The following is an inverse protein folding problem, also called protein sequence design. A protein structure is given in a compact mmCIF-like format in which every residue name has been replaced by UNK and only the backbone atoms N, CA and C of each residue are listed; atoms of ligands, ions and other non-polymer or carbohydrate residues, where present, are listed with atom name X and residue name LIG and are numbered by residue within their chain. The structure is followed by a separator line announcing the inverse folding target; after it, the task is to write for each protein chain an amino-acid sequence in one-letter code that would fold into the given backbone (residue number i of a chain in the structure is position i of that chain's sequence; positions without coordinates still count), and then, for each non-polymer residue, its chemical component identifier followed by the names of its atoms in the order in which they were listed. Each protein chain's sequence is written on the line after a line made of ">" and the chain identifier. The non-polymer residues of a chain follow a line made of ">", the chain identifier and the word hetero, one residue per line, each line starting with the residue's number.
data_IF_091698500849
#
_entry.id   IF_091698500849
#
_cell.length_a   1.000
_cell.length_b   1.000
_cell.length_c   1.000
_cell.angle_alpha   90.00
_cell.angle_beta   90.00
_cell.angle_gamma   90.00
#
_symmetry.space_group_name_H-M   'P 1'
#
loop_
_entity.id
_entity.type
_entity.pdbx_description
1 polymer ?
#
# COMPACT_ATOMS: atom_id res chain seq x y z
N UNK A 1 -49.01 50.93 69.32
CA UNK A 1 -47.68 50.16 68.34
C UNK A 1 -47.82 48.87 68.66
N UNK A 2 -47.76 47.93 67.30
CA UNK A 2 -47.76 46.85 67.96
C UNK A 2 -45.99 46.06 66.65
N UNK A 3 -45.11 45.47 68.17
CA UNK A 3 -44.19 44.40 66.75
C UNK A 3 -43.69 43.01 68.15
N UNK A 4 -44.07 42.11 67.67
CA UNK A 4 -43.56 40.84 68.04
C UNK A 4 -43.07 40.04 67.02
N UNK A 5 -41.82 38.93 66.69
CA UNK A 5 -40.86 38.53 67.87
C UNK A 5 -39.63 38.21 67.28
N UNK A 6 -38.71 37.64 67.94
CA UNK A 6 -37.83 36.96 67.75
C UNK A 6 -37.66 35.86 66.68
N UNK A 7 -36.47 36.23 65.77
CA UNK A 7 -35.54 34.75 65.12
C UNK A 7 -34.97 34.07 65.52
N UNK A 8 -34.12 32.90 65.77
CA UNK A 8 -33.05 32.30 66.27
C UNK A 8 -31.60 32.06 65.79
N UNK A 9 -30.66 31.75 66.28
CA UNK A 9 -29.43 31.90 65.78
C UNK A 9 -29.31 30.31 65.10
N UNK A 10 -28.54 30.72 63.91
CA UNK A 10 -28.05 29.57 63.05
C UNK A 10 -26.61 29.37 63.38
N UNK A 11 -26.01 27.65 63.49
CA UNK A 11 -25.31 27.51 63.85
C UNK A 11 -23.72 27.68 62.78
N UNK A 12 -22.39 28.04 62.79
CA UNK A 12 -21.10 28.00 62.05
C UNK A 12 -20.79 26.32 61.72
N UNK A 13 -20.92 26.10 59.91
CA UNK A 13 -20.53 24.86 59.65
C UNK A 13 -19.37 25.02 59.06
N UNK A 14 -18.50 23.54 58.84
CA UNK A 14 -17.15 23.75 59.25
C UNK A 14 -15.95 23.98 57.75
N UNK A 15 -14.44 24.11 57.92
CA UNK A 15 -13.47 24.77 57.13
C UNK A 15 -13.27 23.30 56.37
N UNK A 16 -13.91 23.09 55.33
CA UNK A 16 -13.10 22.18 54.04
C UNK A 16 -14.18 22.65 52.31
N UNK A 17 -12.98 23.11 52.09
CA UNK A 17 -13.60 23.37 50.49
C UNK A 17 -12.28 24.90 49.88
N UNK A 18 -10.93 24.15 50.17
CA UNK A 18 -9.79 24.72 49.33
C UNK A 18 -8.95 23.04 49.31
N UNK A 19 -9.42 22.50 48.06
CA UNK A 19 -8.66 21.32 47.42
C UNK A 19 -8.93 22.04 45.61
N UNK A 20 -7.62 22.72 45.57
CA UNK A 20 -7.11 22.43 44.47
C UNK A 20 -7.44 21.24 42.84
N UNK A 21 -8.37 21.76 41.96
CA UNK A 21 -8.91 20.66 41.14
C UNK A 21 -8.09 21.03 39.58
N UNK A 22 -6.55 21.76 39.47
CA UNK A 22 -6.09 21.40 38.64
C UNK A 22 -6.10 20.31 38.07
N UNK A 23 -7.39 19.64 37.42
CA UNK A 23 -7.25 18.44 36.99
C UNK A 23 -6.22 18.70 35.45
N UNK A 24 -5.15 17.94 35.45
CA UNK A 24 -4.47 17.72 34.09
C UNK A 24 -5.46 17.69 33.16
N UNK A 25 -5.84 18.32 31.82
CA UNK A 25 -6.01 18.15 30.57
C UNK A 25 -5.48 16.80 29.90
N UNK A 26 -6.28 15.66 30.01
CA UNK A 26 -5.41 14.43 29.23
C UNK A 26 -5.29 14.91 27.93
N UNK A 27 -4.23 15.36 27.43
CA UNK A 27 -3.83 15.73 26.05
C UNK A 27 -5.21 14.60 24.64
N UNK A 28 -6.40 14.60 24.89
CA UNK A 28 -6.74 13.26 24.01
C UNK A 28 -6.20 13.67 22.14
N UNK A 29 -5.21 12.10 21.92
CA UNK A 29 -5.02 12.46 21.10
C UNK A 29 -5.93 11.78 19.92
N UNK A 30 -6.28 12.71 19.02
CA UNK A 30 -7.74 12.07 18.08
C UNK A 30 -7.50 12.41 16.62
N UNK A 31 -8.02 11.28 15.69
CA UNK A 31 -8.09 11.92 14.43
C UNK A 31 -9.69 11.32 13.81
N UNK A 32 -10.01 12.16 12.97
CA UNK A 32 -11.51 11.83 12.52
C UNK A 32 -11.14 11.63 10.87
N UNK A 33 -11.82 10.77 10.38
CA UNK A 33 -11.86 10.39 9.64
C UNK A 33 -13.31 10.42 8.44
N UNK A 34 -14.00 10.85 7.43
CA UNK A 34 -14.39 11.82 6.66
C UNK A 34 -14.67 10.57 5.15
N UNK A 35 -16.15 10.12 5.30
CA UNK A 35 -16.43 9.34 3.82
C UNK A 35 -16.50 10.28 2.50
N UNK A 36 -16.62 11.55 2.92
CA UNK A 36 -16.46 12.56 1.73
C UNK A 36 -15.42 13.52 1.54
N UNK A 37 -15.21 14.48 0.46
CA UNK A 37 -14.16 15.45 0.35
C UNK A 37 -14.58 16.89 1.44
N UNK A 38 -13.51 17.20 1.83
CA UNK A 38 -13.90 18.73 2.31
C UNK A 38 -14.87 18.58 3.77
N UNK A 39 -14.03 17.29 4.88
CA UNK A 39 -14.77 17.02 5.94
C UNK A 39 -16.26 16.83 5.90
N UNK A 40 -17.22 16.16 4.84
CA UNK A 40 -18.89 16.02 4.95
C UNK A 40 -18.44 14.40 4.97
N UNK A 41 -20.29 13.73 4.74
CA UNK A 41 -20.64 12.78 4.68
C UNK A 41 -20.45 11.99 6.55
N UNK A 42 -20.71 11.16 5.99
CA UNK A 42 -20.45 10.11 6.97
C UNK A 42 -18.87 10.32 8.22
N UNK A 43 -19.05 10.68 9.67
CA UNK A 43 -17.37 10.42 9.99
C UNK A 43 -17.23 9.43 11.01
N UNK A 44 -16.14 9.10 11.42
CA UNK A 44 -15.92 8.18 12.68
C UNK A 44 -14.51 9.03 13.09
N UNK A 45 -14.72 9.39 14.57
CA UNK A 45 -13.65 9.57 15.49
C UNK A 45 -12.49 8.50 15.69
N UNK A 46 -11.72 8.62 16.08
CA UNK A 46 -10.69 7.88 16.41
C UNK A 46 -9.72 8.11 17.47
N UNK A 47 -9.02 7.37 18.41
CA UNK A 47 -8.34 8.23 19.63
C UNK A 47 -7.14 6.33 20.15
N UNK A 48 -6.91 5.91 19.50
CA UNK A 48 -6.50 4.87 19.66
C UNK A 48 -5.79 3.89 17.99
N UNK A 49 -5.02 2.68 18.54
CA UNK A 49 -5.23 2.08 16.81
C UNK A 49 -6.28 0.94 16.64
N UNK A 50 -6.50 1.29 15.69
CA UNK A 50 -7.72 0.63 14.55
C UNK A 50 -7.00 -0.38 13.95
N UNK A 51 -7.09 -1.59 14.02
CA UNK A 51 -6.56 -2.71 12.64
C UNK A 51 -7.84 -2.73 11.94
N UNK A 52 -9.39 -2.66 11.96
CA UNK A 52 -9.89 -2.47 10.96
C UNK A 52 -11.39 -1.67 11.02
N UNK A 53 -10.96 -0.47 10.30
CA UNK A 53 -11.81 0.75 10.07
C UNK A 53 -12.91 0.61 8.99
N UNK A 54 -13.25 -0.75 8.26
CA UNK A 54 -13.75 -1.02 7.32
C UNK A 54 -15.61 -1.18 8.28
N UNK A 55 -15.38 -1.46 9.56
CA UNK A 55 -16.81 -1.49 10.18
C UNK A 55 -17.64 -0.30 10.32
N UNK A 56 -16.80 0.94 9.87
CA UNK A 56 -17.33 2.34 10.22
C UNK A 56 -17.49 3.29 9.33
N UNK A 57 -16.62 2.40 8.50
CA UNK A 57 -17.16 3.64 6.80
C UNK A 57 -16.66 2.79 5.95
N UNK A 58 -17.04 3.32 4.75
CA UNK A 58 -16.86 2.22 3.38
C UNK A 58 -15.73 2.62 3.00
N UNK A 59 -15.63 4.00 2.42
CA UNK A 59 -14.23 5.03 1.80
C UNK A 59 -13.96 5.99 2.92
N UNK A 60 -12.35 6.86 2.55
CA UNK A 60 -12.14 7.65 3.38
C UNK A 60 -11.54 8.54 2.54
N UNK A 61 -12.29 9.83 2.37
CA UNK A 61 -11.75 11.31 1.32
C UNK A 61 -11.63 12.26 1.88
N UNK A 62 -11.40 12.29 3.17
CA UNK A 62 -10.77 13.82 4.18
C UNK A 62 -11.01 13.04 5.55
N UNK A 63 -10.15 13.51 6.40
CA UNK A 63 -9.06 13.12 7.41
C UNK A 63 -8.72 14.76 8.26
N UNK A 64 -9.04 15.04 9.28
CA UNK A 64 -8.22 16.17 10.22
C UNK A 64 -7.75 14.98 11.40
N UNK A 65 -6.84 15.65 11.74
CA UNK A 65 -5.81 15.40 12.82
C UNK A 65 -5.55 16.17 13.86
N UNK A 66 -6.41 15.98 14.84
CA UNK A 66 -6.65 17.15 15.58
C UNK A 66 -5.21 17.34 16.61
N UNK A 67 -4.77 16.30 16.86
CA UNK A 67 -3.60 15.82 18.13
C UNK A 67 -2.82 14.58 17.64
N UNK A 68 -1.82 14.64 17.79
CA UNK A 68 -0.50 13.12 18.04
C UNK A 68 -0.11 13.12 16.32
N UNK A 69 0.27 11.96 16.19
CA UNK A 69 1.35 11.08 15.15
C UNK A 69 0.29 10.34 14.96
N UNK A 70 0.03 10.01 13.36
CA UNK A 70 -0.69 8.90 13.00
C UNK A 70 -0.31 8.09 11.82
N UNK A 71 0.00 6.43 11.56
CA UNK A 71 -0.07 5.81 10.46
C UNK A 71 -0.86 5.00 9.92
N UNK A 72 -1.65 5.89 9.10
CA UNK A 72 -2.16 5.08 7.85
C UNK A 72 -2.46 3.74 7.37
N UNK A 73 -3.40 2.67 6.91
CA UNK A 73 -2.76 2.13 6.16
C UNK A 73 -3.84 1.93 5.57
N UNK A 74 -3.56 1.47 4.04
CA UNK A 74 -4.91 1.14 3.00
C UNK A 74 -5.64 -0.21 3.23
N UNK A 75 -4.98 -0.73 3.97
CA UNK A 75 -5.96 -2.68 3.94
C UNK A 75 -6.05 -2.86 6.02
N UNK A 76 -6.66 -3.34 6.23
CA UNK A 76 -6.79 -3.82 7.92
C UNK A 76 -5.74 -4.38 7.76
N UNK A 77 -5.41 -4.95 9.28
CA UNK A 77 -4.10 -5.14 9.92
C UNK A 77 -3.27 -4.29 9.74
N UNK A 78 -3.09 -3.93 9.18
CA UNK A 78 -1.43 -2.47 9.80
C UNK A 78 -0.94 -3.34 8.16
N UNK A 79 -2.07 -3.09 7.14
CA UNK A 79 -1.49 -3.50 5.97
C UNK A 79 -1.55 -2.56 4.72
N UNK A 80 -1.03 -3.32 3.53
CA UNK A 80 -1.09 -2.33 2.55
C UNK A 80 0.38 -1.16 2.26
N UNK A 81 -0.29 -0.06 1.86
CA UNK A 81 0.33 1.23 1.83
C UNK A 81 -0.23 2.25 2.72
N UNK A 82 1.54 2.74 3.39
CA UNK A 82 1.33 3.80 4.87
C UNK A 82 1.25 5.13 4.67
N UNK A 83 0.60 5.72 5.07
CA UNK A 83 0.44 7.44 5.11
C UNK A 83 0.66 7.94 6.81
N UNK A 84 1.65 8.69 7.01
CA UNK A 84 1.89 9.42 8.01
C UNK A 84 1.30 10.83 7.89
N UNK A 85 0.29 10.65 9.10
CA UNK A 85 -0.43 12.27 9.00
C UNK A 85 0.04 12.85 10.81
N UNK A 86 0.57 14.33 10.48
CA UNK A 86 0.16 14.97 11.99
C UNK A 86 -0.65 15.99 12.16
N UNK A 87 -1.08 16.68 13.06
CA UNK A 87 -2.38 17.45 13.38
C UNK A 87 -1.60 18.09 12.19
N UNK A 88 -3.11 18.58 11.38
CA UNK A 88 -3.52 19.07 10.36
C UNK A 88 -5.21 18.71 9.87
N UNK A 89 -5.54 19.51 8.79
CA UNK A 89 -6.79 19.31 8.19
C UNK A 89 -6.45 18.80 6.38
N UNK A 90 -6.62 17.77 6.37
CA UNK A 90 -6.70 17.17 4.96
C UNK A 90 -7.81 16.40 4.50
N UNK A 91 -8.66 17.79 3.08
CA UNK A 91 -9.73 18.19 2.62
C UNK A 91 -9.84 16.99 1.41
N UNK A 92 -8.73 16.10 0.79
CA UNK A 92 -8.71 15.12 0.07
C UNK A 92 -7.53 14.22 0.05
N UNK A 93 -7.64 13.19 -0.82
CA UNK A 93 -6.41 12.01 0.00
C UNK A 93 -5.16 12.38 -0.59
N UNK A 94 -5.40 13.19 -2.21
CA UNK A 94 -3.87 13.60 -2.27
C UNK A 94 -2.99 14.42 -1.55
N UNK A 95 -3.75 14.40 -0.05
CA UNK A 95 -2.96 15.61 0.56
C UNK A 95 -2.24 15.02 1.64
N UNK A 96 -2.46 13.63 1.32
CA UNK A 96 -1.76 12.38 2.34
C UNK A 96 -0.93 11.65 1.31
N UNK A 97 -0.70 11.83 0.04
CA UNK A 97 -0.43 10.87 -0.79
C UNK A 97 -0.68 9.95 -0.95
N UNK A 98 -2.54 9.67 -0.55
CA UNK A 98 -3.08 8.52 -0.91
C UNK A 98 -3.05 8.74 -2.43
N UNK A 99 -3.08 6.98 -2.67
CA UNK A 99 -3.09 6.95 -4.33
C UNK A 99 -4.58 6.28 -4.63
N UNK A 100 -5.57 6.11 -3.42
CA UNK A 100 -6.91 6.26 -3.36
C UNK A 100 -7.64 6.42 -2.16
N UNK A 101 -9.05 6.53 -2.17
CA UNK A 101 -10.18 6.67 -1.04
C UNK A 101 -10.32 5.15 0.28
N UNK A 102 -9.02 4.38 0.03
CA UNK A 102 -9.14 3.58 0.75
C UNK A 102 -7.97 3.37 1.96
N UNK A 103 -8.70 3.79 3.14
CA UNK A 103 -8.33 3.52 4.74
C UNK A 103 -9.18 2.52 5.24
N UNK A 104 -8.08 1.84 6.05
CA UNK A 104 -8.70 0.54 6.45
C UNK A 104 -7.98 -0.33 7.97
N UNK A 105 -7.01 0.71 8.20
CA UNK A 105 -6.57 0.83 9.54
C UNK A 105 -5.53 2.03 9.64
N UNK A 106 -5.66 2.13 11.22
CA UNK A 106 -4.43 3.26 11.90
C UNK A 106 -3.72 3.10 13.01
N UNK A 107 -2.76 3.47 13.00
CA UNK A 107 -1.68 3.36 14.09
C UNK A 107 -1.39 4.75 14.36
N UNK A 108 -1.59 5.02 15.99
CA UNK A 108 -1.22 6.16 16.68
C UNK A 108 0.55 5.67 16.91
N UNK A 109 1.14 6.81 16.76
CA UNK A 109 2.81 6.32 16.41
C UNK A 109 2.52 7.24 18.51
N UNK A 110 3.65 6.58 19.12
CA UNK A 110 4.06 6.95 20.30
C UNK A 110 4.59 8.14 20.40
N UNK A 111 4.49 9.08 21.03
CA UNK A 111 5.00 10.50 21.94
C UNK A 111 6.33 10.04 22.02
N UNK A 112 7.42 9.91 21.63
CA UNK A 112 8.65 9.97 22.20
C UNK A 112 9.61 10.98 22.73
N UNK A 113 9.85 11.02 23.75
CA UNK A 113 10.83 11.81 24.99
C UNK A 113 12.13 11.57 25.04
N UNK A 114 12.69 11.69 23.89
CA UNK A 114 14.27 11.11 24.10
C UNK A 114 14.87 11.37 22.87
N UNK A 115 16.26 11.26 22.66
CA UNK A 115 16.80 10.64 21.63
C UNK A 115 16.35 10.30 20.27
N UNK A 116 16.45 10.55 19.11
CA UNK A 116 16.08 9.04 17.88
C UNK A 116 17.56 9.07 17.69
N UNK A 117 17.26 7.50 17.42
CA UNK A 117 18.57 6.82 16.77
C UNK A 117 18.41 5.74 15.92
N UNK A 118 18.86 5.64 14.88
CA UNK A 118 18.75 4.14 13.62
C UNK A 118 20.26 4.64 13.28
N UNK A 119 20.07 2.97 13.03
CA UNK A 119 21.93 2.91 12.27
C UNK A 119 21.25 2.25 10.78
N UNK A 120 21.70 2.43 9.69
CA UNK A 120 21.26 2.14 8.23
C UNK A 120 22.76 1.27 7.79
N UNK A 121 22.43 0.06 6.84
CA UNK A 121 23.59 -0.58 6.05
C UNK A 121 23.30 -0.98 4.44
N UNK A 122 24.61 -0.92 3.79
CA UNK A 122 24.35 -1.14 2.66
C UNK A 122 24.12 -2.15 2.21
N UNK A 123 23.99 -3.53 2.91
CA UNK A 123 23.82 -4.51 2.70
C UNK A 123 22.96 -5.30 3.74
N UNK A 124 22.49 -6.63 3.44
CA UNK A 124 21.14 -7.15 4.00
C UNK A 124 22.49 -7.90 5.62
N UNK A 125 21.75 -8.33 6.71
CA UNK A 125 21.96 -8.50 7.96
C UNK A 125 23.65 -7.61 8.58
N UNK A 126 23.23 -6.72 8.37
CA UNK A 126 23.74 -5.27 9.13
C UNK A 126 25.49 -5.53 9.06
N UNK A 127 25.60 -5.71 7.26
CA UNK A 127 26.98 -5.74 6.89
C UNK A 127 27.05 -4.72 5.29
N UNK A 128 28.67 -4.43 5.28
CA UNK A 128 28.43 -3.41 4.81
C UNK A 128 29.20 -1.94 5.22
N UNK A 129 29.07 -0.74 4.57
CA UNK A 129 29.07 0.44 5.12
C UNK A 129 27.85 0.58 5.89
N UNK A 130 28.38 1.15 7.26
CA UNK A 130 27.29 1.90 8.41
C UNK A 130 27.45 3.21 8.80
N UNK A 131 26.22 4.11 8.55
CA UNK A 131 25.83 5.45 8.64
C UNK A 131 24.91 5.86 10.10
N UNK A 132 24.60 6.35 10.80
CA UNK A 132 23.93 6.29 11.86
C UNK A 132 23.64 7.47 11.64
N UNK A 133 21.72 7.63 11.79
CA UNK A 133 21.52 8.67 12.04
C UNK A 133 20.23 9.17 13.27
N UNK A 134 20.70 10.37 13.58
CA UNK A 134 19.94 10.68 14.72
C UNK A 134 18.95 12.27 14.42
N UNK A 135 18.95 12.53 13.56
CA UNK A 135 18.26 13.34 13.23
C UNK A 135 17.03 13.05 11.55
N UNK A 136 16.24 14.64 11.00
CA UNK A 136 15.54 14.21 10.05
C UNK A 136 16.44 14.33 8.70
N UNK A 137 16.54 13.75 7.86
CA UNK A 137 17.57 13.47 6.59
C UNK A 137 16.43 13.50 5.31
N UNK A 138 16.59 14.67 4.48
CA UNK A 138 16.28 14.66 3.19
C UNK A 138 16.59 14.24 1.95
N UNK A 139 18.09 13.32 2.14
CA UNK A 139 18.22 12.68 1.43
C UNK A 139 19.60 11.86 1.60
N UNK A 140 19.44 10.41 1.00
CA UNK A 140 20.56 9.73 1.94
C UNK A 140 21.87 9.43 0.94
N UNK A 141 21.42 9.71 0.10
CA UNK A 141 22.47 10.17 -1.33
C UNK A 141 23.46 11.01 -0.74
N UNK A 142 22.78 12.20 -0.80
CA UNK A 142 23.81 13.97 -0.22
C UNK A 142 24.35 13.68 0.87
N UNK A 143 23.98 13.08 1.88
CA UNK A 143 24.33 13.38 3.27
C UNK A 143 25.01 12.10 3.18
N UNK A 144 24.93 10.43 3.03
CA UNK A 144 25.95 9.76 3.20
C UNK A 144 26.80 9.26 1.75
N UNK A 145 26.16 9.25 0.45
CA UNK A 145 26.39 8.75 -0.52
C UNK A 145 25.76 7.13 -0.81
N UNK A 146 24.61 6.96 -0.03
CA UNK A 146 23.97 5.76 0.38
C UNK A 146 22.49 5.64 -1.18
N UNK A 147 22.45 4.83 -1.93
CA UNK A 147 21.48 4.96 -2.63
C UNK A 147 20.51 4.21 -2.46
N UNK A 148 20.79 3.36 -1.26
CA UNK A 148 19.16 2.22 -0.97
C UNK A 148 19.86 1.58 0.78
N UNK A 149 18.88 1.38 1.38
CA UNK A 149 19.18 0.89 2.31
C UNK A 149 18.77 -1.08 2.44
N UNK A 150 19.71 -1.70 2.86
CA UNK A 150 19.67 -3.53 2.90
C UNK A 150 18.82 -3.45 4.35
N UNK A 151 19.78 -2.94 5.02
CA UNK A 151 19.32 -3.11 6.57
C UNK A 151 19.18 -2.42 7.27
N UNK A 152 18.08 -1.88 8.55
CA UNK A 152 18.70 -1.43 9.53
C UNK A 152 18.16 -1.47 11.28
N UNK A 153 18.64 -1.06 11.62
CA UNK A 153 18.49 -1.53 13.26
C UNK A 153 17.87 0.18 14.04
N UNK A 154 16.74 0.19 15.01
CA UNK A 154 15.92 1.56 15.09
C UNK A 154 16.43 1.46 16.33
N UNK A 155 17.37 1.90 16.99
CA UNK A 155 17.81 1.53 18.63
C UNK A 155 16.54 2.62 19.66
N UNK A 156 16.26 3.92 19.20
CA UNK A 156 15.35 4.79 19.62
C UNK A 156 14.47 5.50 19.00
N UNK A 157 13.46 5.83 19.28
CA UNK A 157 12.37 6.20 18.91
C UNK A 157 11.20 5.52 17.49
N UNK A 158 10.54 6.28 16.94
CA UNK A 158 9.74 5.61 15.64
C UNK A 158 10.20 6.22 14.73
N UNK A 159 10.82 5.89 13.77
CA UNK A 159 11.03 6.80 12.48
C UNK A 159 9.96 6.59 11.21
N UNK A 160 9.54 7.32 10.48
CA UNK A 160 8.97 7.59 9.32
C UNK A 160 10.57 7.42 8.06
N UNK A 161 10.45 6.34 7.15
CA UNK A 161 11.37 5.67 6.00
C UNK A 161 10.50 6.46 5.19
N UNK A 162 10.93 6.79 4.05
CA UNK A 162 10.68 7.77 2.66
C UNK A 162 10.91 6.96 1.44
N UNK A 163 11.09 6.17 0.74
CA UNK A 163 11.39 5.71 -0.56
C UNK A 163 12.26 7.00 -1.53
N UNK A 164 11.21 8.36 -0.97
CA UNK A 164 12.43 8.99 -2.16
C UNK A 164 13.06 10.06 -1.24
N UNK A 165 13.37 10.95 -2.00
CA UNK A 165 14.23 12.27 -1.34
C UNK A 165 13.34 13.26 -1.01
N UNK A 166 13.44 13.83 0.04
CA UNK A 166 12.53 15.23 0.22
C UNK A 166 10.93 14.46 1.06
N UNK A 167 11.05 13.18 1.74
CA UNK A 167 9.79 12.73 2.12
C UNK A 167 8.94 12.85 1.15
N UNK A 168 9.22 12.27 0.17
CA UNK A 168 8.40 11.58 -1.08
C UNK A 168 8.05 9.55 -0.91
N UNK A 169 7.03 9.59 -2.31
CA UNK A 169 7.04 8.03 -2.41
C UNK A 169 6.50 7.12 -0.99
N UNK A 170 6.48 5.73 -1.10
CA UNK A 170 6.08 4.75 0.03
C UNK A 170 6.49 5.77 1.16
N UNK A 171 5.56 5.25 2.29
CA UNK A 171 5.87 5.81 3.55
C UNK A 171 6.12 4.23 4.71
N UNK A 172 7.21 4.15 5.27
CA UNK A 172 7.22 2.71 5.84
C UNK A 172 7.65 3.40 7.48
N UNK A 173 6.54 2.73 8.83
CA UNK A 173 7.02 2.94 10.17
C UNK A 173 7.71 2.06 10.69
N UNK A 174 8.88 2.45 11.23
CA UNK A 174 10.09 1.48 11.80
C UNK A 174 10.04 2.12 13.19
N UNK A 175 9.78 0.78 13.81
CA UNK A 175 9.53 1.17 15.39
C UNK A 175 11.13 0.91 15.92
N UNK A 176 11.36 0.87 17.07
CA UNK A 176 12.65 -0.06 18.22
C UNK A 176 12.73 -1.18 17.64
N UNK A 177 13.91 -2.02 17.13
CA UNK A 177 13.86 -2.60 16.70
C UNK A 177 15.20 -3.20 15.54
N UNK A 178 15.45 -4.58 15.29
CA UNK A 178 16.85 -4.90 14.15
C UNK A 178 15.57 -5.70 13.33
N UNK A 179 15.69 -4.96 11.60
CA UNK A 179 15.48 -5.22 10.39
C UNK A 179 16.80 -5.72 9.40
N UNK A 180 16.74 -7.10 9.00
CA UNK A 180 17.63 -7.42 8.88
C UNK A 180 17.65 -8.03 7.07
N UNK A 181 16.53 -7.19 6.85
CA UNK A 181 16.24 -6.95 5.40
C UNK A 181 15.63 -6.03 5.15
N UNK A 182 15.00 -5.11 3.68
CA UNK A 182 14.33 -4.68 3.58
C UNK A 182 12.81 -5.30 3.54
N UNK A 183 12.52 -6.33 3.39
CA UNK A 183 11.22 -6.96 3.44
C UNK A 183 10.80 -6.98 5.28
N UNK A 184 11.78 -6.87 5.97
CA UNK A 184 11.44 -6.92 7.28
C UNK A 184 10.54 -5.53 7.68
N UNK A 185 10.77 -4.22 7.02
CA UNK A 185 9.98 -2.89 7.04
C UNK A 185 8.92 -2.78 6.28
N UNK A 186 8.02 -4.22 5.27
CA UNK A 186 7.73 -4.14 4.34
C UNK A 186 7.60 -3.66 3.21
N UNK A 187 9.10 -3.20 3.04
CA UNK A 187 9.75 -2.15 1.15
C UNK A 187 9.65 -3.68 0.59
N UNK A 188 9.42 -3.31 -0.34
CA UNK A 188 9.57 -4.50 -1.85
C UNK A 188 11.05 -3.68 -2.76
N UNK A 189 12.17 -4.03 -2.51
CA UNK A 189 12.84 -4.06 -3.77
C UNK A 189 11.98 -4.31 -5.42
N UNK A 190 11.83 -3.36 -5.95
CA UNK A 190 11.60 -3.38 -6.89
C UNK A 190 11.90 -2.60 -7.72
N UNK A 191 12.20 -2.38 -9.19
CA UNK A 191 12.56 -1.26 -10.22
C UNK A 191 12.46 -1.75 -11.05
N UNK A 192 11.80 -0.85 -11.94
CA UNK A 192 11.63 -1.10 -13.59
C UNK A 192 11.74 0.34 -14.19
N UNK A 193 12.45 0.28 -15.13
CA UNK A 193 12.95 1.44 -16.23
C UNK A 193 12.28 1.17 -17.71
N UNK A 194 11.84 2.27 -17.60
CA UNK A 194 10.80 2.25 -19.35
C UNK A 194 11.94 3.35 -19.84
N UNK A 195 11.93 3.02 -21.64
CA UNK A 195 12.40 3.86 -22.28
C UNK A 195 11.68 4.56 -23.52
N UNK A 196 11.65 5.36 -23.99
CA UNK A 196 10.83 5.55 -24.95
C UNK A 196 11.59 5.06 -26.44
N UNK A 197 12.39 4.57 -26.73
CA UNK A 197 12.80 4.03 -28.05
C UNK A 197 13.15 2.35 -27.49
N UNK A 198 13.53 1.97 -28.63
CA UNK A 198 14.19 0.39 -28.98
C UNK A 198 15.14 0.47 -28.38
N UNK A 199 15.64 -0.65 -27.81
CA UNK A 199 17.01 -1.45 -27.21
C UNK A 199 18.09 0.16 -26.24
N UNK A 200 16.56 0.28 -25.12
CA UNK A 200 17.12 0.46 -24.05
C UNK A 200 17.95 2.68 -24.84
N UNK A 201 17.24 2.96 -25.56
CA UNK A 201 17.47 4.43 -25.62
C UNK A 201 16.52 5.12 -25.61
N UNK A 202 17.06 6.91 -25.71
CA UNK A 202 16.21 8.29 -25.91
C UNK A 202 15.68 8.21 -23.96
N UNK A 203 14.81 9.14 -23.75
CA UNK A 203 14.57 9.65 -22.74
C UNK A 203 13.68 7.81 -21.65
N UNK A 204 14.75 8.05 -20.57
CA UNK A 204 13.78 7.07 -19.59
C UNK A 204 13.16 7.65 -18.22
N UNK A 205 12.38 6.69 -17.79
CA UNK A 205 12.08 6.94 -16.56
C UNK A 205 11.93 6.26 -15.76
N UNK A 206 12.77 5.62 -14.44
CA UNK A 206 12.46 4.60 -13.83
C UNK A 206 11.71 4.89 -12.65
N UNK A 207 11.05 3.73 -12.17
CA UNK A 207 9.80 3.57 -11.12
C UNK A 207 10.51 2.21 -10.35
N UNK A 208 9.90 2.30 -9.38
CA UNK A 208 10.00 1.79 -7.58
C UNK A 208 8.43 0.96 -7.15
N UNK A 209 7.43 2.05 -7.59
CA UNK A 209 6.31 1.74 -7.05
C UNK A 209 5.30 1.56 -7.96
N UNK A 210 3.61 1.69 -7.74
CA UNK A 210 2.74 1.49 -8.30
C UNK A 210 2.75 2.92 -9.15
N UNK A 211 2.40 3.38 -10.32
CA UNK A 211 2.14 4.48 -11.07
C UNK A 211 0.81 4.44 -11.85
N UNK A 212 -0.35 4.88 -11.36
CA UNK A 212 -1.70 5.27 -11.94
C UNK A 212 -1.42 6.39 -13.15
N UNK A 213 -0.39 6.99 -13.47
CA UNK A 213 -0.53 7.90 -14.62
C UNK A 213 1.44 8.09 -14.80
N UNK A 214 1.82 7.42 -16.07
CA UNK A 214 3.42 7.43 -16.55
C UNK A 214 2.73 8.44 -17.71
N UNK A 215 1.99 9.22 -18.33
CA UNK A 215 2.02 9.88 -19.63
C UNK A 215 2.85 11.19 -18.83
N UNK A 216 2.78 11.38 -17.36
CA UNK A 216 3.70 12.78 -17.26
C UNK A 216 4.94 12.86 -17.59
N UNK A 217 5.43 11.58 -17.65
CA UNK A 217 6.91 10.87 -17.32
C UNK A 217 7.55 10.91 -19.12
N UNK A 218 6.97 10.06 -19.56
CA UNK A 218 7.03 9.70 -20.71
C UNK A 218 6.03 9.54 -21.71
N UNK A 219 5.73 9.60 -23.60
CA UNK A 219 5.10 9.62 -24.49
C UNK A 219 4.34 8.59 -24.89
N UNK A 220 5.97 7.73 -25.61
CA UNK A 220 5.19 6.16 -25.76
C UNK A 220 6.62 5.02 -24.75
N UNK A 221 6.24 3.96 -24.93
CA UNK A 221 7.18 2.77 -24.22
C UNK A 221 7.79 1.95 -25.08
N UNK A 222 9.13 1.82 -25.62
CA UNK A 222 9.69 0.68 -26.62
C UNK A 222 10.31 -0.31 -26.02
N UNK A 223 11.03 0.21 -24.94
CA UNK A 223 12.05 -1.23 -24.33
C UNK A 223 12.18 -0.98 -23.13
N UNK A 224 11.82 -1.94 -21.91
CA UNK A 224 11.84 -1.88 -20.50
C UNK A 224 13.03 -2.62 -19.84
N UNK A 225 13.39 -2.22 -19.14
CA UNK A 225 14.62 -3.17 -17.82
C UNK A 225 13.40 -3.32 -16.72
N UNK A 226 13.25 -4.47 -16.18
CA UNK A 226 12.96 -4.73 -14.95
C UNK A 226 14.28 -5.21 -14.28
N UNK A 227 14.91 -4.71 -13.51
CA UNK A 227 16.12 -4.91 -12.22
C UNK A 227 15.09 -5.42 -11.51
N UNK A 228 14.00 -5.55 -10.88
CA UNK A 228 13.73 -6.33 -9.46
C UNK A 228 12.31 -6.35 -9.73
N UNK A 229 11.66 -7.06 -8.76
CA UNK A 229 10.24 -7.34 -8.70
C UNK A 229 9.20 -7.95 -10.00
N UNK A 230 8.19 -7.94 -9.80
CA UNK A 230 7.34 -8.28 -11.07
C UNK A 230 6.10 -7.81 -10.82
N UNK A 231 5.67 -7.11 -11.81
CA UNK A 231 5.23 -5.86 -12.70
C UNK A 231 4.34 -6.05 -13.86
N UNK A 232 2.78 -5.40 -13.53
CA UNK A 232 2.14 -5.54 -14.40
C UNK A 232 1.72 -4.24 -15.06
N UNK A 233 1.70 -4.00 -16.58
CA UNK A 233 1.90 -2.68 -17.22
C UNK A 233 0.66 -2.58 -18.37
N UNK A 234 -0.19 -1.54 -18.29
CA UNK A 234 -1.25 -1.24 -18.64
C UNK A 234 -1.22 -0.09 -19.44
N UNK A 235 -2.01 -0.37 -20.78
CA UNK A 235 -2.06 0.39 -22.29
C UNK A 235 -2.60 1.47 -21.74
N UNK A 236 -3.67 1.75 -20.46
CA UNK A 236 -4.36 3.04 -20.65
C UNK A 236 -3.83 3.33 -19.09
N UNK A 237 -4.23 4.85 -18.44
CA UNK A 237 -3.99 5.57 -17.49
C UNK A 237 -4.91 4.24 -16.28
N UNK A 238 -4.93 4.66 -14.87
CA UNK A 238 -5.74 4.17 -14.02
C UNK A 238 -5.67 2.48 -13.83
N UNK A 239 -4.70 1.80 -14.34
CA UNK A 239 -5.07 0.17 -14.77
C UNK A 239 -5.87 -0.35 -15.12
N UNK A 240 -6.35 0.53 -16.41
CA UNK A 240 -6.59 -0.04 -17.59
C UNK A 240 -6.33 -0.30 -18.75
N UNK A 241 -7.04 -0.74 -19.66
CA UNK A 241 -6.77 -1.61 -21.32
C UNK A 241 -6.21 -2.55 -20.91
N UNK A 242 -4.98 -3.08 -21.84
CA UNK A 242 -4.54 -4.11 -22.08
C UNK A 242 -3.45 -4.54 -21.08
N UNK A 243 -3.41 -5.27 -20.37
CA UNK A 243 -2.26 -6.20 -19.42
C UNK A 243 -0.89 -6.87 -19.88
N UNK A 244 0.23 -6.31 -19.41
CA UNK A 244 1.60 -6.78 -19.98
C UNK A 244 2.24 -7.43 -18.52
N UNK A 245 2.14 -8.67 -18.15
CA UNK A 245 3.07 -9.01 -16.87
C UNK A 245 4.28 -9.06 -17.30
N UNK A 246 5.25 -8.48 -16.73
CA UNK A 246 6.77 -8.75 -16.68
C UNK A 246 7.42 -9.24 -15.61
N UNK A 247 8.48 -9.86 -15.70
CA UNK A 247 9.61 -10.23 -14.46
C UNK A 247 10.82 -9.61 -14.95
N UNK A 248 11.58 -10.02 -13.57
CA UNK A 248 12.91 -9.58 -14.17
C UNK A 248 13.97 -10.12 -15.59
N UNK A 249 14.53 -8.86 -16.61
CA UNK A 249 14.73 -9.14 -17.56
C UNK A 249 14.91 -7.47 -18.32
N UNK A 250 15.44 -7.92 -19.47
CA UNK A 250 15.76 -6.92 -20.27
C UNK A 250 14.51 -7.08 -21.42
N UNK A 251 14.04 -6.18 -21.42
CA UNK A 251 13.09 -6.47 -22.94
C UNK A 251 13.28 -5.28 -24.01
N UNK A 252 14.06 -5.51 -24.77
CA UNK A 252 14.59 -4.09 -25.96
C UNK A 252 13.39 -3.91 -27.20
N UNK A 253 12.49 -4.49 -27.35
CA UNK A 253 11.36 -4.39 -27.92
C UNK A 253 10.02 -4.57 -27.26
N UNK A 254 8.87 -3.97 -28.04
CA UNK A 254 7.75 -3.89 -27.15
C UNK A 254 7.18 -5.29 -27.29
N UNK A 255 7.55 -5.89 -28.69
CA UNK A 255 6.94 -7.55 -28.66
C UNK A 255 7.49 -8.46 -28.07
N UNK A 256 8.70 -8.42 -27.11
CA UNK A 256 9.13 -9.22 -25.80
C UNK A 256 7.84 -9.13 -25.05
N UNK A 257 7.14 -8.07 -24.57
CA UNK A 257 6.40 -8.28 -23.52
C UNK A 257 5.20 -8.83 -24.17
N UNK A 258 4.74 -9.04 -25.42
CA UNK A 258 3.63 -9.36 -26.15
C UNK A 258 3.01 -7.85 -25.85
N UNK A 259 3.44 -6.95 -26.03
CA UNK A 259 2.35 -5.41 -26.66
C UNK A 259 2.13 -5.26 -27.85
N UNK A 260 0.71 -5.09 -28.14
CA UNK A 260 -0.17 -5.14 -29.16
C UNK A 260 0.67 -3.38 -29.73
N UNK A 261 0.99 -2.82 -28.83
CA UNK A 261 1.49 -1.08 -29.08
C UNK A 261 2.72 -0.51 -28.45
N UNK A 262 2.98 0.65 -28.55
CA UNK A 262 4.52 1.18 -27.26
C UNK A 262 3.35 1.79 -26.63
N UNK A 263 2.08 1.53 -26.56
CA UNK A 263 1.33 2.59 -25.11
C UNK A 263 1.46 1.54 -24.16
N UNK A 264 2.22 2.79 -23.10
CA UNK A 264 2.40 1.97 -21.21
C UNK A 264 1.74 3.39 -21.12
N UNK A 265 0.66 3.26 -20.31
CA UNK A 265 0.37 4.31 -19.44
C UNK A 265 -0.01 4.43 -17.60
N UNK A 266 0.14 3.14 -17.61
CA UNK A 266 0.45 2.67 -16.06
C UNK A 266 0.75 1.58 -15.58
N UNK A 267 1.31 1.38 -14.46
CA UNK A 267 1.92 -0.11 -13.82
C UNK A 267 1.81 -0.57 -12.65
N UNK A 268 1.46 -1.38 -11.74
CA UNK A 268 1.69 -1.44 -10.93
C UNK A 268 2.60 -3.14 -10.57
N UNK A 269 3.24 -2.71 -8.79
CA UNK A 269 3.99 -3.84 -8.45
C UNK A 269 3.20 -4.94 -7.84
N UNK A 270 3.43 -6.07 -8.56
CA UNK A 270 2.94 -7.21 -7.80
C UNK A 270 3.76 -7.88 -6.58
N UNK A 271 2.87 -7.53 -5.30
CA UNK A 271 4.00 -8.69 -4.00
C UNK A 271 4.10 -10.42 -4.69
N UNK A 272 5.19 -9.89 -4.17
CA UNK A 272 5.39 -11.59 -3.94
C UNK A 272 5.07 -12.43 -2.95
N UNK A 273 4.73 -13.20 -3.04
CA UNK A 273 3.95 -14.46 -1.93
C UNK A 273 4.68 -15.74 -1.43
N UNK A 274 4.85 -16.17 -0.72
CA UNK A 274 5.68 -17.92 -0.68
C UNK A 274 4.63 -18.85 -0.84
N UNK A 275 3.20 -18.67 -1.31
CA UNK A 275 2.59 -19.64 -1.55
C UNK A 275 1.47 -19.12 -2.65
N UNK A 276 0.75 -20.10 -3.00
CA UNK A 276 -0.02 -19.60 -4.71
C UNK A 276 -1.06 -20.80 -4.77
N UNK A 277 -2.14 -20.46 -4.54
CA UNK A 277 -3.36 -21.32 -4.28
C UNK A 277 -4.73 -20.77 -5.01
N UNK A 278 -4.78 -20.95 -6.37
CA UNK A 278 -6.62 -20.64 -6.92
C UNK A 278 -7.42 -21.83 -7.05
N UNK A 279 -8.79 -21.27 -7.10
CA UNK A 279 -9.41 -22.52 -6.94
C UNK A 279 -10.79 -21.54 -8.95
N UNK A 280 -10.80 -22.49 -9.61
CA UNK A 280 -11.60 -22.24 -10.90
C UNK A 280 -12.96 -22.97 -11.03
N UNK A 281 -14.15 -22.41 -11.72
CA UNK A 281 -15.23 -22.70 -11.81
C UNK A 281 -15.81 -22.41 -13.31
N UNK A 282 -16.05 -23.84 -13.27
CA UNK A 282 -16.95 -24.39 -14.98
C UNK A 282 -18.14 -22.94 -14.74
N UNK A 283 -19.06 -22.82 -13.65
CA UNK A 283 -19.83 -21.65 -14.01
C UNK A 283 -19.80 -20.48 -13.04
N UNK A 284 -20.71 -19.24 -13.32
CA UNK A 284 -20.62 -18.27 -12.81
C UNK A 284 -20.67 -18.65 -11.08
N UNK A 285 -20.66 -17.48 -10.28
CA UNK A 285 -20.62 -17.80 -8.20
C UNK A 285 -20.21 -18.76 -7.96
N UNK A 286 -19.34 -19.63 -8.41
CA UNK A 286 -18.20 -20.33 -7.60
C UNK A 286 -18.90 -21.78 -8.35
N UNK A 287 -19.98 -21.89 -8.80
CA UNK A 287 -21.08 -23.13 -8.94
C UNK A 287 -20.41 -24.21 -10.18
N UNK A 288 -20.91 -25.57 -10.33
CA UNK A 288 -20.04 -26.27 -11.29
C UNK A 288 -18.90 -26.59 -10.95
N UNK A 289 -18.10 -27.86 -11.48
CA UNK A 289 -16.83 -27.87 -11.49
C UNK A 289 -15.87 -27.37 -10.82
N UNK A 290 -15.80 -27.63 -10.21
CA UNK A 290 -14.57 -26.76 -9.30
C UNK A 290 -13.23 -27.50 -9.39
N UNK A 291 -12.34 -26.82 -9.52
CA UNK A 291 -10.32 -27.41 -10.01
C UNK A 291 -9.65 -26.34 -8.80
N UNK A 292 -8.60 -27.39 -8.22
CA UNK A 292 -7.76 -26.22 -7.48
C UNK A 292 -6.49 -26.59 -7.97
N UNK A 293 -5.54 -25.09 -8.50
CA UNK A 293 -4.37 -25.25 -8.91
C UNK A 293 -3.34 -24.57 -7.67
N UNK A 294 -1.77 -25.21 -7.77
CA UNK A 294 -1.41 -24.67 -6.96
C UNK A 294 0.13 -24.59 -7.76
N UNK A 295 0.23 -24.74 -8.71
CA UNK A 295 1.43 -24.41 -10.03
C UNK A 295 0.63 -24.03 -11.32
N UNK A 296 1.69 -23.86 -12.00
CA UNK A 296 1.48 -22.81 -13.49
C UNK A 296 0.67 -23.98 -14.20
N UNK A 297 0.03 -23.49 -14.96
CA UNK A 297 -0.97 -24.55 -15.88
C UNK A 297 -0.94 -23.90 -17.84
N UNK A 298 0.12 -24.67 -18.25
CA UNK A 298 0.07 -24.00 -19.68
C UNK A 298 -1.23 -24.60 -20.70
N UNK A 299 -2.03 -25.01 -20.26
CA UNK A 299 -3.13 -25.67 -20.84
C UNK A 299 -3.99 -25.94 -20.15
N UNK A 300 -5.04 -25.36 -20.16
CA UNK A 300 -6.56 -25.65 -18.95
C UNK A 300 -6.87 -26.69 -19.81
N UNK A 301 -7.46 -26.58 -21.13
CA UNK A 301 -8.13 -27.34 -21.74
C UNK A 301 -7.76 -28.59 -21.84
N UNK A 302 -6.37 -28.98 -21.91
CA UNK A 302 -6.07 -29.91 -21.75
C UNK A 302 -5.97 -31.25 -20.24
N UNK A 303 -5.30 -29.79 -19.33
CA UNK A 303 -5.44 -30.26 -18.01
C UNK A 303 -7.08 -30.70 -17.11
N UNK A 304 -8.24 -29.73 -17.73
CA UNK A 304 -9.50 -29.42 -16.81
C UNK A 304 -10.57 -30.12 -17.84
N UNK A 305 -10.49 -30.30 -19.20
CA UNK A 305 -11.53 -30.18 -20.69
C UNK A 305 -12.39 -28.92 -20.41
N UNK A 306 -11.73 -28.06 -19.96
CA UNK A 306 -12.43 -26.79 -20.23
C UNK A 306 -11.60 -25.67 -21.25
N UNK A 307 -12.67 -25.13 -21.79
CA UNK A 307 -12.27 -24.02 -22.66
C UNK A 307 -12.51 -22.68 -22.03
N UNK A 308 -13.79 -22.83 -21.35
CA UNK A 308 -14.10 -21.68 -20.71
C UNK A 308 -14.12 -21.74 -18.84
N UNK A 309 -13.35 -20.47 -18.49
CA UNK A 309 -13.58 -20.26 -17.31
C UNK A 309 -14.75 -19.19 -16.58
N UNK A 310 -15.26 -19.16 -15.93
CA UNK A 310 -16.57 -18.56 -15.57
C UNK A 310 -16.18 -18.14 -14.02
N UNK A 311 -15.74 -18.36 -13.02
CA UNK A 311 -15.38 -17.83 -11.79
C UNK A 311 -14.18 -18.11 -11.08
N UNK A 312 -13.79 -17.16 -10.19
CA UNK A 312 -12.12 -17.84 -9.71
C UNK A 312 -12.61 -17.65 -8.34
N UNK A 313 -11.30 -18.46 -7.49
CA UNK A 313 -11.20 -17.60 -5.80
C UNK A 313 -9.79 -17.62 -5.58
N UNK A 314 -9.30 -16.71 -5.78
CA UNK A 314 -7.72 -16.70 -5.64
C UNK A 314 -7.54 -17.12 -3.87
N UNK A 315 -7.04 -17.97 -3.45
CA UNK A 315 -6.81 -17.63 -2.07
C UNK A 315 -5.24 -17.45 -2.00
N UNK A 316 -4.48 -17.77 -2.37
CA UNK A 316 -3.07 -17.73 -2.46
C UNK A 316 -2.24 -17.12 -3.36
N UNK A 317 -1.21 -15.62 -3.09
CA UNK A 317 -0.76 -15.49 -4.27
C UNK A 317 -1.51 -14.41 -5.27
N UNK A 318 -0.77 -14.39 -6.41
CA UNK A 318 -1.41 -13.41 -7.70
C UNK A 318 -1.01 -14.30 -8.54
N UNK A 319 -1.55 -14.55 -9.35
CA UNK A 319 -1.99 -15.24 -10.84
C UNK A 319 -1.93 -14.66 -12.21
N UNK A 320 -1.69 -14.83 -13.20
CA UNK A 320 -1.73 -14.50 -14.12
C UNK A 320 -2.55 -15.44 -14.89
N UNK A 321 -3.60 -14.93 -15.56
CA UNK A 321 -4.49 -15.69 -16.90
C UNK A 321 -4.29 -15.26 -17.88
N UNK A 322 -4.05 -15.77 -18.65
CA UNK A 322 -4.07 -16.03 -20.20
C UNK A 322 -5.14 -16.25 -21.03
N UNK A 323 -5.64 -15.59 -22.03
CA UNK A 323 -6.78 -16.22 -22.98
C UNK A 323 -6.56 -17.30 -23.74
N UNK A 324 -4.89 -16.98 -23.55
CA UNK A 324 -4.35 -18.90 -25.03
C UNK A 324 -3.75 -19.55 -24.41
N UNK A 325 -3.75 -21.16 -24.74
CA UNK A 325 -2.71 -21.81 -24.28
C UNK A 325 -1.30 -21.68 -24.64
N UNK A 326 -0.72 -21.83 -23.43
CA UNK A 326 1.56 -21.51 -23.37
C UNK A 326 1.62 -20.43 -23.25
N UNK A 327 0.77 -19.49 -22.46
CA UNK A 327 1.24 -18.00 -22.16
C UNK A 327 0.89 -16.99 -22.73
N UNK A 328 -0.08 -17.29 -23.88
CA UNK A 328 -0.34 -16.03 -25.16
C UNK A 328 -1.55 -15.51 -25.08
N UNK A 329 -1.84 -14.52 -25.87
CA UNK A 329 -3.00 -13.71 -25.79
C UNK A 329 -2.96 -12.99 -24.76
N UNK A 330 -4.81 -12.15 -24.56
CA UNK A 330 -4.46 -10.84 -23.53
C UNK A 330 -4.63 -11.97 -22.27
N UNK A 331 -3.71 -11.14 -21.65
CA UNK A 331 -3.23 -11.18 -20.06
C UNK A 331 -4.08 -10.20 -18.98
N UNK A 332 -4.46 -11.09 -17.71
CA UNK A 332 -5.35 -10.69 -16.60
C UNK A 332 -4.70 -10.92 -15.28
N UNK A 333 -4.03 -10.12 -14.66
CA UNK A 333 -3.54 -10.11 -13.16
C UNK A 333 -5.36 -10.28 -11.91
N UNK A 334 -5.09 -11.59 -11.58
CA UNK A 334 -5.83 -11.99 -10.69
C UNK A 334 -5.16 -12.01 -9.03
N UNK A 335 -5.21 -11.20 -8.35
CA UNK A 335 -5.38 -10.80 -6.73
C UNK A 335 -5.71 -11.65 -6.32
N UNK A 336 -5.64 -11.88 -4.79
CA UNK A 336 -6.04 -12.44 -4.34
C UNK A 336 -7.30 -12.36 -3.48
N UNK A 337 -8.19 -12.74 -4.10
CA UNK A 337 -10.09 -12.56 -3.75
C UNK A 337 -10.74 -13.23 -4.41
N UNK A 338 -12.56 -13.25 -4.40
CA UNK A 338 -13.38 -13.64 -4.98
C UNK A 338 -13.93 -12.91 -6.45
N UNK A 339 -13.86 -13.79 -7.95
CA UNK A 339 -14.12 -13.22 -8.62
C UNK A 339 -15.54 -14.56 -9.61
N UNK A 340 -16.73 -13.95 -9.69
CA UNK A 340 -18.05 -14.08 -9.60
C UNK A 340 -18.04 -14.78 -11.21
N UNK A 341 -17.85 -13.71 -12.13
CA UNK A 341 -17.82 -13.85 -13.39
C UNK A 341 -16.56 -13.10 -13.80
N UNK A 342 -16.66 -13.25 -15.63
CA UNK A 342 -15.22 -12.38 -16.28
C UNK A 342 -15.02 -11.21 -16.52
N UNK A 343 -16.11 -9.94 -16.41
CA UNK A 343 -16.06 -8.88 -15.67
C UNK A 343 -15.36 -8.52 -14.74
N UNK A 344 -15.15 -9.44 -13.22
CA UNK A 344 -14.33 -8.86 -12.38
C UNK A 344 -13.10 -8.99 -12.59
N UNK A 345 -12.66 -9.63 -13.03
CA UNK A 345 -11.24 -9.61 -13.87
C UNK A 345 -11.03 -8.84 -15.16
N UNK A 346 -11.67 -7.80 -15.52
CA UNK A 346 -11.86 -6.74 -16.60
C UNK A 346 -11.45 -7.92 -18.04
N UNK A 347 -11.42 -9.17 -18.21
CA UNK A 347 -11.89 -9.80 -19.48
C UNK A 347 -13.55 -9.32 -20.53
N UNK A 348 -13.68 -9.47 -21.70
CA UNK A 348 -14.46 -9.64 -21.84
C UNK A 348 -15.43 -10.80 -22.37
N UNK A 349 -14.52 -11.97 -22.41
CA UNK A 349 -15.32 -13.26 -22.49
C UNK A 349 -14.88 -14.22 -21.28
N UNK A 350 -15.41 -15.48 -21.28
CA UNK A 350 -14.90 -16.38 -20.04
C UNK A 350 -13.77 -16.96 -20.67
N UNK A 351 -12.88 -16.69 -21.55
CA UNK A 351 -11.87 -17.57 -22.28
C UNK A 351 -10.87 -17.95 -21.45
N UNK A 352 -10.47 -19.04 -21.16
CA UNK A 352 -9.07 -19.51 -20.54
C UNK A 352 -8.19 -20.59 -20.77
N UNK A 353 -7.10 -20.10 -21.46
CA UNK A 353 -6.31 -20.97 -22.12
C UNK A 353 -5.05 -21.46 -21.49
N UNK A 354 -4.44 -20.68 -20.11
CA UNK A 354 -3.52 -21.22 -19.64
C UNK A 354 -3.31 -20.20 -18.18
N UNK A 355 -2.97 -20.24 -16.80
CA UNK A 355 -2.28 -19.73 -15.81
C UNK A 355 -1.18 -20.09 -15.26
N UNK A 356 -0.86 -18.96 -14.87
CA UNK A 356 0.66 -18.83 -13.91
C UNK A 356 0.43 -18.12 -13.09
N UNK A 357 1.81 -18.24 -12.28
CA UNK A 357 1.70 -17.83 -10.44
C UNK A 357 2.84 -16.78 -10.91
N UNK A 358 2.63 -15.59 -9.86
CA UNK A 358 3.23 -14.58 -10.53
C UNK A 358 4.90 -15.18 -9.07
N UNK A 359 5.37 -15.11 -9.64
CA UNK A 359 7.29 -15.42 -8.83
C UNK A 359 8.20 -14.46 -9.31
N UNK A 360 8.77 -13.75 -8.42
CA UNK A 360 9.83 -13.70 -9.42
C UNK A 360 11.00 -14.75 -9.75
N UNK A 361 11.56 -15.08 -10.67
CA UNK A 361 12.83 -15.81 -10.89
C UNK A 361 13.89 -15.13 -10.80
N UNK A 362 14.47 -14.88 -9.79
CA UNK A 362 15.97 -14.55 -8.78
C UNK A 362 16.32 -13.43 -9.03
#
# INVERSE_FOLDING_TARGET
>A
MMQAPKAPMAPLLDPAHVTDSLTLEADYTTITFYEDRGFQGRCYECSSDCPNLQTYFSRCNSIRVDSGCWMLYERPNYQGYQYFLRRGDYPDYQQWMGFSDSIRSCRLIPQHSGTYRMRIYERDDFRGQMSEITDDCLSLQDRFHLSEIHSLNVLEGCWVLYEMPSYRGRQYLLRPGEYRRYLDWGAMNAKITFYEDRGFQGRCYECSSDCPNLQTYFSRCNSIRVDSGCWMLYERPNYQGYQYFLRRGDYPDYQQWMGFSDSIRSCCLIPQTASHRLRLYEREDHKGLMMELSEDCSCIQDRFHLSEVRSFHVLEGCWVLYELPNYRGRQYLLRPQEYRRYHDWGAVDAKAGSLRRVVDLY
#
